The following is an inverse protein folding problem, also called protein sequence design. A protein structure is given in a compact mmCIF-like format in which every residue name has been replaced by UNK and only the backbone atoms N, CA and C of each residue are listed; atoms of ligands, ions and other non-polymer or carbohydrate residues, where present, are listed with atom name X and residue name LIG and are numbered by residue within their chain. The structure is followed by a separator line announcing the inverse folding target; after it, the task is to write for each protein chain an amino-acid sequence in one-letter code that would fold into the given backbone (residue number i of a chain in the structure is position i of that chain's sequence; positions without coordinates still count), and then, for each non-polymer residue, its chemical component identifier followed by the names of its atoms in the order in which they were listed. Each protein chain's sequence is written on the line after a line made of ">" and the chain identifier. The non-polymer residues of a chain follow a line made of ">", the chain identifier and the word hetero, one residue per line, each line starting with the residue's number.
data_IF_042811937764
#
_entry.id   IF_042811937764
#
_cell.length_a   1.000
_cell.length_b   1.000
_cell.length_c   1.000
_cell.angle_alpha   90.00
_cell.angle_beta   90.00
_cell.angle_gamma   90.00
#
_symmetry.space_group_name_H-M   'P 1'
#
loop_
_entity.id
_entity.type
_entity.pdbx_description
1 polymer ?
#
# COMPACT_ATOMS: atom_id res chain seq x y z
N UNK A 1 -14.00 -8.68 14.31
CA UNK A 1 -14.06 -10.11 14.28
C UNK A 1 -12.29 -10.10 14.23
N UNK A 2 -12.10 -10.96 15.52
CA UNK A 2 -10.51 -11.31 15.74
C UNK A 2 -10.37 -12.49 14.77
N UNK A 3 -9.26 -12.31 14.02
CA UNK A 3 -8.86 -12.68 12.70
C UNK A 3 -8.19 -14.00 13.22
N UNK A 4 -8.26 -15.17 12.94
CA UNK A 4 -7.41 -16.32 13.24
C UNK A 4 -5.93 -16.21 13.22
N UNK A 5 -5.27 -16.72 13.93
CA UNK A 5 -3.93 -16.46 14.10
C UNK A 5 -3.65 -17.88 13.52
N UNK A 6 -2.45 -17.81 12.58
CA UNK A 6 -1.74 -18.93 12.10
C UNK A 6 -0.50 -19.20 12.94
N UNK A 7 -0.09 -20.33 13.34
CA UNK A 7 0.84 -20.45 14.21
C UNK A 7 1.87 -21.14 12.98
N UNK A 8 3.33 -20.59 13.14
CA UNK A 8 4.47 -20.72 13.27
C UNK A 8 4.44 -19.77 11.50
N UNK A 9 6.06 -20.03 10.20
CA UNK A 9 6.46 -19.16 9.47
C UNK A 9 5.32 -19.13 8.20
N UNK A 10 5.14 -18.09 7.88
CA UNK A 10 4.24 -17.68 6.41
C UNK A 10 4.56 -16.17 5.93
N UNK A 11 4.79 -16.42 4.58
CA UNK A 11 4.92 -15.68 3.27
C UNK A 11 3.94 -15.52 2.39
N UNK A 12 4.25 -14.02 1.78
CA UNK A 12 3.24 -13.77 0.53
C UNK A 12 3.42 -14.46 -1.03
N UNK A 13 2.65 -14.64 -1.37
CA UNK A 13 3.17 -15.28 -3.56
C UNK A 13 2.23 -14.25 -3.73
N UNK A 14 2.94 -13.27 -4.95
CA UNK A 14 1.85 -12.30 -5.76
C UNK A 14 1.69 -13.20 -7.09
N UNK A 15 0.78 -13.03 -7.58
CA UNK A 15 0.50 -13.73 -8.45
C UNK A 15 0.70 -13.14 -10.12
N UNK A 16 1.03 -11.77 -10.33
CA UNK A 16 1.95 -11.01 -10.93
C UNK A 16 2.90 -10.42 -10.99
N UNK A 17 3.51 -9.55 -12.29
CA UNK A 17 5.13 -9.35 -11.78
C UNK A 17 5.16 -7.90 -11.40
N UNK A 18 4.24 -7.45 -10.51
CA UNK A 18 3.68 -5.95 -9.68
C UNK A 18 3.35 -6.21 -8.46
N UNK A 19 2.98 -5.46 -7.71
CA UNK A 19 2.58 -4.96 -6.61
C UNK A 19 2.53 -3.49 -6.14
N UNK A 20 1.32 -3.21 -6.16
CA UNK A 20 1.19 -1.35 -5.67
C UNK A 20 1.48 -1.36 -4.39
N UNK A 21 2.14 -0.80 -3.21
CA UNK A 21 1.84 -0.53 -2.00
C UNK A 21 1.40 1.02 -2.04
N UNK A 22 0.45 1.56 -1.69
CA UNK A 22 -0.08 3.04 -1.06
C UNK A 22 -0.23 3.53 0.31
N UNK A 23 0.87 3.77 0.18
CA UNK A 23 0.71 4.13 2.32
C UNK A 23 -0.30 6.02 2.44
N UNK A 24 -0.77 6.05 3.04
CA UNK A 24 -1.68 7.23 2.95
C UNK A 24 -2.28 7.86 4.26
N UNK A 25 -1.85 8.59 4.85
CA UNK A 25 -2.39 8.94 6.07
C UNK A 25 -2.91 10.26 6.48
N UNK A 26 -2.61 10.90 7.87
CA UNK A 26 -3.20 12.30 8.04
C UNK A 26 -2.00 12.19 9.11
N UNK A 27 -1.62 13.48 9.76
CA UNK A 27 -1.27 13.79 10.93
C UNK A 27 -1.69 14.96 11.69
N UNK A 28 -2.50 14.93 13.18
CA UNK A 28 -2.49 16.25 13.86
C UNK A 28 -1.72 16.95 14.47
N UNK A 29 -1.57 18.12 13.45
CA UNK A 29 0.04 18.63 14.31
C UNK A 29 -0.64 19.81 15.10
N UNK A 30 -2.28 20.62 15.14
CA UNK A 30 -2.63 20.50 15.95
C UNK A 30 -4.10 19.94 16.99
N UNK A 31 -3.60 19.16 17.76
CA UNK A 31 -4.06 18.28 18.18
C UNK A 31 -5.38 18.85 19.06
N UNK A 32 -5.02 20.03 19.72
CA UNK A 32 -6.21 20.45 20.71
C UNK A 32 -7.49 20.66 19.85
N UNK A 33 -7.44 21.48 18.23
CA UNK A 33 -8.14 21.90 17.05
C UNK A 33 -9.10 20.40 17.09
N UNK A 34 -9.68 19.17 18.03
CA UNK A 34 -10.08 18.09 17.69
C UNK A 34 -11.38 18.49 16.85
N UNK A 35 -12.14 19.78 16.48
CA UNK A 35 -13.38 19.60 15.74
C UNK A 35 -12.55 19.39 13.91
N UNK A 36 -11.73 20.09 13.79
CA UNK A 36 -10.81 20.25 12.91
C UNK A 36 -10.18 18.88 12.40
N UNK A 37 -9.64 18.40 13.47
CA UNK A 37 -8.84 17.04 13.17
C UNK A 37 -10.00 15.78 12.87
N UNK A 38 -10.96 15.68 13.54
CA UNK A 38 -11.81 14.96 13.79
C UNK A 38 -12.76 14.92 12.21
N UNK A 39 -12.87 16.40 11.65
CA UNK A 39 -13.53 16.42 10.28
C UNK A 39 -12.53 15.86 9.17
N UNK A 40 -11.09 15.72 9.43
CA UNK A 40 -10.37 15.52 8.40
C UNK A 40 -10.62 13.81 7.95
N UNK A 41 -9.96 13.53 9.46
CA UNK A 41 -9.87 12.22 10.03
C UNK A 41 -11.46 10.93 9.56
N UNK A 42 -12.77 11.54 9.71
CA UNK A 42 -14.27 10.99 9.64
C UNK A 42 -14.29 10.93 8.00
N UNK A 43 -12.96 11.36 6.76
CA UNK A 43 -13.56 11.57 5.31
C UNK A 43 -12.81 9.92 4.80
N UNK A 44 -11.68 9.39 5.97
CA UNK A 44 -11.29 8.16 5.51
C UNK A 44 -12.31 6.98 5.45
N UNK A 45 -13.21 6.81 6.49
CA UNK A 45 -13.80 5.35 6.47
C UNK A 45 -14.91 5.56 5.64
N UNK A 46 -15.33 6.13 4.85
CA UNK A 46 -16.28 6.09 3.69
C UNK A 46 -15.78 5.55 2.42
N UNK A 47 -14.32 6.72 2.27
CA UNK A 47 -13.63 6.00 1.01
C UNK A 47 -13.08 4.41 1.40
N UNK A 48 -12.63 3.81 2.72
CA UNK A 48 -12.52 2.53 2.54
C UNK A 48 -13.47 1.59 2.64
N UNK A 49 -15.02 1.87 2.78
CA UNK A 49 -15.90 1.38 2.66
C UNK A 49 -16.00 0.93 1.24
N UNK A 50 -16.21 2.37 0.35
CA UNK A 50 -17.03 2.38 -0.46
C UNK A 50 -15.77 1.37 -1.64
N UNK A 51 -14.27 1.08 -1.27
CA UNK A 51 -13.59 0.67 -2.02
C UNK A 51 -13.78 -0.99 -1.25
N UNK A 52 -13.89 -1.17 -0.21
CA UNK A 52 -14.36 -2.75 -0.17
C UNK A 52 -15.32 -3.41 -0.60
N UNK A 53 -16.62 -2.39 -0.88
CA UNK A 53 -17.69 -3.04 -1.55
C UNK A 53 -17.16 -2.77 -3.31
N UNK A 54 -16.46 -2.53 -3.89
CA UNK A 54 -16.42 -2.54 -5.46
C UNK A 54 -15.22 -3.04 -5.57
N UNK A 55 -14.76 -4.15 -5.89
CA UNK A 55 -13.70 -4.84 -6.19
C UNK A 55 -12.88 -4.29 -7.30
N UNK A 56 -13.42 -3.98 -8.73
CA UNK A 56 -13.61 -3.40 -9.37
C UNK A 56 -12.45 -1.82 -9.81
N UNK A 57 -12.46 -0.70 -8.45
CA UNK A 57 -11.87 -0.16 -8.06
C UNK A 57 -10.38 -0.91 -7.95
N UNK A 58 -10.12 -2.07 -7.67
CA UNK A 58 -8.67 -2.50 -7.57
C UNK A 58 -8.00 -2.36 -6.28
N UNK A 59 -8.73 -2.09 -5.26
CA UNK A 59 -8.26 -2.13 -3.96
C UNK A 59 -8.02 -4.01 -3.40
N UNK A 60 -6.90 -4.51 -3.13
CA UNK A 60 -6.97 -5.51 -2.72
C UNK A 60 -6.76 -5.93 -1.36
N UNK A 61 -6.37 -5.33 -0.40
CA UNK A 61 -6.21 -5.17 0.66
C UNK A 61 -5.74 -3.70 1.83
N UNK A 62 -6.41 -3.72 3.12
CA UNK A 62 -5.49 -2.76 3.57
C UNK A 62 -5.60 -2.95 5.00
N UNK A 63 -4.42 -2.51 5.72
CA UNK A 63 -4.44 -2.50 7.14
C UNK A 63 -4.21 -0.89 7.52
N UNK A 64 -4.97 -0.22 8.87
CA UNK A 64 -4.63 0.88 9.69
C UNK A 64 -4.58 1.11 11.12
N UNK A 65 -3.52 2.15 10.96
CA UNK A 65 -2.99 2.35 12.74
C UNK A 65 -3.66 3.85 12.54
N UNK A 66 -4.21 3.98 13.94
CA UNK A 66 -4.11 5.25 14.72
C UNK A 66 -3.27 5.39 15.55
N UNK A 67 -2.93 7.19 15.89
CA UNK A 67 -1.97 7.85 16.25
C UNK A 67 -2.11 9.13 16.19
N UNK A 68 -0.91 9.81 16.70
CA UNK A 68 -0.97 11.69 16.11
C UNK A 68 -0.90 12.00 14.43
N UNK A 69 0.40 10.37 14.06
CA UNK A 69 0.36 10.47 12.80
C UNK A 69 -0.68 8.97 12.78
N UNK A 70 -1.26 8.97 11.59
CA UNK A 70 -2.39 7.44 11.06
C UNK A 70 -2.02 7.47 10.01
N UNK A 71 -1.59 5.69 9.47
CA UNK A 71 -1.04 5.21 8.58
C UNK A 71 -2.04 3.94 7.76
N UNK A 72 -2.63 3.89 7.09
CA UNK A 72 -2.97 3.15 5.85
C UNK A 72 -2.49 2.81 5.47
N UNK A 73 -1.82 1.07 5.14
CA UNK A 73 -1.27 0.77 3.91
C UNK A 73 -1.96 0.06 3.14
N UNK A 74 -2.25 0.20 1.69
CA UNK A 74 -2.85 -0.33 0.96
C UNK A 74 -2.19 -1.23 -0.11
N UNK A 75 -2.88 -2.18 -0.58
CA UNK A 75 -2.18 -2.93 -1.50
C UNK A 75 -3.14 -2.76 -3.03
N UNK A 76 -2.88 -2.57 -3.98
CA UNK A 76 -3.74 -2.53 -4.78
C UNK A 76 -2.90 -3.18 -6.44
N UNK A 77 -3.84 -3.81 -6.98
CA UNK A 77 -3.59 -4.39 -8.52
C UNK A 77 -2.51 -3.43 -9.76
N UNK A 78 -2.77 -2.25 -9.44
CA UNK A 78 -1.89 -1.68 -10.03
C UNK A 78 -1.92 -0.08 -9.87
N UNK A 79 -0.97 0.62 -10.19
CA UNK A 79 -1.29 2.25 -10.04
C UNK A 79 -2.09 3.30 -10.65
N UNK A 80 -2.54 2.06 -11.69
CA UNK A 80 -3.81 3.03 -12.27
C UNK A 80 -4.98 3.05 -11.97
N UNK A 81 -5.62 2.05 -11.20
CA UNK A 81 -6.68 1.56 -10.42
C UNK A 81 -6.67 2.57 -9.45
N UNK A 82 -5.39 2.89 -8.65
CA UNK A 82 -5.02 4.04 -7.31
C UNK A 82 -5.56 4.86 -8.25
N UNK A 83 -5.01 5.28 -9.34
CA UNK A 83 -5.18 6.88 -10.00
C UNK A 83 -6.48 7.04 -10.17
N UNK A 84 -7.63 6.13 -10.98
CA UNK A 84 -8.48 5.67 -11.68
C UNK A 84 -9.75 6.05 -10.25
N UNK A 85 -9.40 5.48 -9.63
CA UNK A 85 -10.43 5.80 -8.21
C UNK A 85 -9.95 7.17 -7.43
N UNK A 86 -8.63 7.65 -7.55
CA UNK A 86 -8.83 9.09 -6.52
C UNK A 86 -9.04 10.07 -7.84
N UNK A 87 -9.13 9.72 -8.89
CA UNK A 87 -9.79 10.98 -10.00
C UNK A 87 -11.32 10.59 -10.67
N UNK A 88 -12.22 9.38 -10.05
CA UNK A 88 -13.59 9.16 -9.94
C UNK A 88 -13.57 10.48 -9.67
N UNK A 89 -14.64 10.80 -9.97
CA UNK A 89 -15.64 12.21 -9.23
C UNK A 89 -17.12 11.77 -8.79
N UNK A 90 -17.11 10.07 -8.83
CA UNK A 90 -18.88 9.89 -8.14
C UNK A 90 -18.24 8.67 -7.16
N UNK A 91 -16.48 8.47 -7.10
CA UNK A 91 -15.90 8.09 -5.82
C UNK A 91 -16.06 9.28 -4.62
N UNK A 92 -16.11 9.05 -3.45
CA UNK A 92 -15.59 9.46 -2.40
C UNK A 92 -14.31 9.91 -2.23
N UNK A 93 -13.65 10.17 -2.96
CA UNK A 93 -12.03 10.84 -2.97
C UNK A 93 -12.11 12.17 -3.61
N UNK A 94 -12.77 12.67 -4.60
CA UNK A 94 -12.16 13.68 -5.40
C UNK A 94 -12.77 15.28 -4.31
N UNK A 95 -13.62 14.71 -3.77
CA UNK A 95 -14.26 15.43 -3.41
C UNK A 95 -14.46 16.26 -1.85
N UNK A 96 -13.98 15.40 -0.99
CA UNK A 96 -13.06 15.58 0.43
C UNK A 96 -11.29 15.98 -0.17
N UNK A 97 -11.27 15.44 -1.33
CA UNK A 97 -9.85 16.14 -1.29
C UNK A 97 -9.96 17.96 -1.74
N UNK A 98 -10.92 17.80 -2.29
CA UNK A 98 -10.62 19.66 -2.60
C UNK A 98 -11.69 19.98 -1.34
N UNK A 99 -12.24 19.73 -0.64
CA UNK A 99 -12.70 20.37 0.88
C UNK A 99 -11.43 20.92 1.65
N UNK A 100 -10.99 19.80 1.11
CA UNK A 100 -9.52 19.73 2.68
C UNK A 100 -8.38 20.28 1.81
N UNK A 101 -7.97 20.76 0.62
CA UNK A 101 -7.24 21.69 -0.25
C UNK A 101 -7.71 23.44 -0.14
N UNK A 102 -9.21 23.03 0.48
CA UNK A 102 -9.88 24.99 0.25
C UNK A 102 -10.17 25.15 1.48
N UNK A 103 -10.24 24.10 2.46
CA UNK A 103 -10.45 24.65 3.65
C UNK A 103 -9.10 24.06 5.22
N UNK A 104 -8.01 23.61 4.55
CA UNK A 104 -7.04 22.88 5.75
C UNK A 104 -6.00 23.35 5.46
N UNK A 105 -5.18 23.09 3.61
CA UNK A 105 -4.12 23.30 3.00
C UNK A 105 -3.51 24.10 4.19
N UNK A 106 -2.09 24.37 4.05
CA UNK A 106 -1.61 25.25 4.16
C UNK A 106 -2.15 26.32 5.62
N UNK A 107 -3.00 26.01 6.34
CA UNK A 107 -3.29 25.89 7.99
C UNK A 107 -2.53 25.64 8.48
N UNK A 108 -1.29 24.38 8.24
CA UNK A 108 -0.86 23.48 9.72
C UNK A 108 -1.13 22.99 10.77
N UNK A 109 -2.96 23.12 10.57
CA UNK A 109 -3.52 22.78 11.76
C UNK A 109 -3.62 21.14 11.75
N UNK A 110 -3.40 20.16 10.21
CA UNK A 110 -3.77 18.83 9.81
C UNK A 110 -3.02 18.73 8.35
N UNK A 111 -1.83 18.01 8.79
CA UNK A 111 -1.10 17.29 7.48
C UNK A 111 -1.74 15.78 7.00
N UNK A 112 -1.66 16.17 5.95
CA UNK A 112 -2.19 14.73 5.09
C UNK A 112 -0.92 14.30 4.05
N UNK A 113 -0.62 13.01 4.17
CA UNK A 113 0.56 12.56 3.02
C UNK A 113 0.57 11.06 2.81
N UNK A 114 0.99 11.39 1.74
CA UNK A 114 1.24 9.62 0.88
C UNK A 114 2.10 9.35 0.51
N UNK A 115 2.31 7.64 -0.08
CA UNK A 115 3.97 7.38 -0.65
C UNK A 115 3.12 5.98 -1.66
N UNK A 116 3.49 6.12 -2.87
CA UNK A 116 3.19 5.10 -3.88
C UNK A 116 4.21 4.45 -4.39
N UNK A 117 4.07 3.00 -3.79
CA UNK A 117 5.44 2.56 -4.75
C UNK A 117 4.59 1.20 -5.74
N UNK A 118 5.77 0.73 -6.68
CA UNK A 118 5.27 -0.22 -7.46
C UNK A 118 6.78 -1.03 -7.31
N UNK A 119 6.28 -2.61 -6.60
CA UNK A 119 7.34 -3.30 -6.28
C UNK A 119 7.69 -4.32 -7.45
N UNK A 120 8.13 -4.75 -8.25
CA UNK A 120 8.55 -6.49 -8.98
C UNK A 120 8.26 -7.44 -7.35
N UNK A 121 7.10 -8.30 -8.21
CA UNK A 121 7.23 -9.75 -7.07
C UNK A 121 8.63 -10.02 -6.55
N UNK A 122 9.60 -9.91 -7.36
CA UNK A 122 11.09 -10.27 -7.60
C UNK A 122 11.51 -9.91 -6.50
N UNK A 123 11.33 -8.49 -6.16
CA UNK A 123 11.79 -7.98 -5.41
C UNK A 123 11.19 -7.50 -3.97
N UNK A 124 10.23 -8.15 -3.81
CA UNK A 124 9.32 -8.40 -2.09
C UNK A 124 10.05 -9.39 -1.84
N UNK A 125 9.85 -9.30 -0.25
CA UNK A 125 10.45 -10.05 0.72
C UNK A 125 9.52 -10.03 1.53
N UNK A 126 8.65 -11.13 2.25
CA UNK A 126 7.38 -11.15 3.09
C UNK A 126 7.90 -12.08 4.24
N UNK A 127 7.71 -11.61 5.46
CA UNK A 127 7.32 -12.94 6.46
C UNK A 127 6.14 -12.55 7.65
N UNK A 128 5.65 -13.37 8.01
CA UNK A 128 4.31 -13.67 8.97
C UNK A 128 4.83 -14.81 9.93
N UNK A 129 5.02 -14.52 11.60
CA UNK A 129 5.16 -15.51 12.10
C UNK A 129 4.11 -15.34 13.65
N UNK A 130 3.14 -16.04 13.31
CA UNK A 130 2.10 -16.31 14.35
C UNK A 130 1.35 -15.20 14.50
N UNK A 131 1.00 -15.09 13.45
CA UNK A 131 0.30 -13.31 12.79
C UNK A 131 -1.06 -14.12 12.42
N UNK A 132 -2.28 -13.68 12.40
CA UNK A 132 -3.58 -13.37 11.12
C UNK A 132 -3.07 -13.22 9.31
N UNK A 133 -4.08 -13.75 9.11
CA UNK A 133 -3.53 -12.81 7.29
C UNK A 133 -3.68 -11.80 7.54
N UNK A 134 -2.53 -10.66 6.88
CA UNK A 134 -2.36 -9.59 6.88
C UNK A 134 -1.44 -9.36 5.85
N UNK A 135 -1.50 -8.02 6.11
CA UNK A 135 -0.62 -7.19 4.37
C UNK A 135 -0.43 -7.77 3.35
N UNK A 136 0.84 -8.35 2.80
CA UNK A 136 0.70 -8.44 1.44
C UNK A 136 -0.50 -9.91 1.13
N UNK A 137 0.51 -10.53 2.48
CA UNK A 137 -0.52 -12.22 2.50
C UNK A 137 -2.01 -12.19 1.93
N UNK A 138 -2.52 -11.13 2.73
CA UNK A 138 -3.79 -10.74 2.45
C UNK A 138 -4.27 -10.23 1.32
N UNK A 139 -3.56 -9.46 0.88
CA UNK A 139 -3.94 -8.82 -0.65
C UNK A 139 -3.35 -10.12 -1.35
N UNK A 140 -2.64 -10.58 -1.78
CA UNK A 140 -2.83 -11.56 -2.63
C UNK A 140 -2.79 -13.49 -2.05
N UNK A 141 -1.70 -14.57 -1.78
CA UNK A 141 -1.33 -15.90 -1.29
C UNK A 141 -0.80 -15.61 0.04
N UNK A 142 -1.80 -16.05 1.01
CA UNK A 142 -1.08 -16.28 2.06
C UNK A 142 -0.53 -18.07 2.40
N UNK A 143 0.97 -18.17 1.97
CA UNK A 143 1.85 -19.20 1.88
C UNK A 143 2.82 -19.92 3.55
N UNK A 144 2.61 -20.95 3.61
CA UNK A 144 3.46 -21.46 4.79
C UNK A 144 4.80 -21.49 3.97
N UNK A 145 6.13 -20.86 4.72
CA UNK A 145 7.23 -20.92 4.37
C UNK A 145 7.84 -22.46 4.69
N UNK A 146 7.87 -22.98 3.50
CA UNK A 146 8.38 -24.48 3.21
C UNK A 146 10.00 -24.43 2.39
N UNK A 147 10.59 -25.61 2.19
CA UNK A 147 11.90 -25.47 1.85
C UNK A 147 12.54 -24.69 1.01
N UNK A 148 13.42 -24.12 0.74
CA UNK A 148 14.31 -22.66 -0.02
C UNK A 148 13.09 -21.47 -0.33
N UNK A 149 12.77 -21.49 1.03
CA UNK A 149 12.08 -20.06 1.51
C UNK A 149 12.45 -19.73 2.45
N UNK A 150 13.53 -20.46 3.83
CA UNK A 150 13.95 -20.13 4.39
C UNK A 150 14.52 -18.35 5.19
N UNK A 151 15.61 -18.13 4.57
CA UNK A 151 16.41 -16.87 4.46
C UNK A 151 15.60 -15.27 3.66
N UNK A 152 15.45 -14.58 3.73
CA UNK A 152 15.12 -13.41 3.34
C UNK A 152 15.96 -13.28 1.65
N UNK A 153 16.95 -13.92 1.55
CA UNK A 153 17.84 -13.90 0.28
C UNK A 153 16.90 -14.64 -0.87
N UNK A 154 16.56 -16.12 0.07
CA UNK A 154 15.64 -17.08 -0.71
C UNK A 154 14.21 -16.31 -1.12
N UNK A 155 14.07 -15.76 -0.38
CA UNK A 155 12.31 -15.28 -0.74
C UNK A 155 12.72 -14.22 -1.68
N UNK A 156 13.66 -13.27 -2.05
CA UNK A 156 14.14 -12.30 -2.69
C UNK A 156 14.57 -13.03 -3.71
N UNK A 157 13.47 -12.99 -5.35
CA UNK A 157 13.62 -13.47 -6.13
C UNK A 157 14.77 -13.41 -7.05
N UNK A 158 15.96 -12.91 -6.33
CA UNK A 158 17.33 -12.33 -6.99
C UNK A 158 17.86 -14.04 -7.56
N UNK A 159 17.45 -14.96 -8.07
CA UNK A 159 18.66 -15.47 -9.09
C UNK A 159 19.84 -14.59 -9.41
N UNK A 160 20.72 -15.46 -8.84
CA UNK A 160 22.16 -14.97 -9.28
C UNK A 160 22.43 -15.51 -10.95
N UNK A 161 22.61 -14.19 -11.31
CA UNK A 161 22.70 -14.47 -12.96
C UNK A 161 21.85 -13.52 -13.43
N UNK A 162 21.09 -12.45 -13.94
CA UNK A 162 21.26 -11.34 -15.82
C UNK A 162 22.63 -10.75 -14.89
N UNK A 163 23.67 -11.19 -16.13
CA UNK A 163 24.61 -9.98 -16.20
C UNK A 163 24.02 -8.34 -16.77
N UNK A 164 23.98 -7.53 -16.04
CA UNK A 164 23.62 -6.28 -17.38
C UNK A 164 24.75 -5.94 -17.81
N UNK A 165 24.58 -6.39 -19.15
CA UNK A 165 25.54 -5.88 -20.21
C UNK A 165 25.56 -4.28 -20.10
N UNK A 166 26.99 -4.13 -20.22
CA UNK A 166 27.56 -3.16 -19.92
C UNK A 166 27.43 -2.14 -21.28
N UNK A 167 27.49 -1.21 -20.96
CA UNK A 167 27.38 0.00 -22.03
C UNK A 167 27.85 -0.58 -23.36
N UNK A 168 27.32 -1.02 -24.47
CA UNK A 168 28.41 -1.22 -26.03
C UNK A 168 29.01 -0.48 -26.19
N UNK A 169 30.14 -0.53 -26.22
CA UNK A 169 31.53 0.04 -27.45
C UNK A 169 30.91 1.02 -28.47
N UNK A 170 31.26 2.06 -28.59
CA UNK A 170 30.68 3.12 -29.76
C UNK A 170 31.22 2.08 -31.67
N UNK A 171 30.17 2.25 -31.81
CA UNK A 171 30.23 1.58 -33.23
C UNK A 171 31.24 2.27 -33.90
N UNK A 172 32.22 2.00 -34.90
CA UNK A 172 33.53 2.60 -35.64
C UNK A 172 32.46 3.00 -37.16
N UNK A 173 32.42 4.20 -36.86
CA UNK A 173 31.88 5.29 -38.66
C UNK A 173 33.20 4.87 -39.41
N UNK A 174 32.55 4.24 -40.71
CA UNK A 174 33.44 3.81 -41.96
C UNK A 174 33.32 5.32 -42.53
#
# INVERSE_FOLDING_TARGET
>A
MSREVFPGRYTASIDGETVTVFLIGMRANRWWRIPRVMRVANRMAPMLRYLSTHEDAGLLSFESWFGRTTVIVSYWRSPEHLQRFAADRDAPHLGPWREFQRAYSGTGDVGVWHETYQVPAADAEVVYSDMPEFGLARATRHERIGAGKNTARQRLGRQAGHPVAAPGDPVPTR
#
